data_IF_188272623721
#
_entry.id   IF_188272623721
#
_cell.length_a   1.000
_cell.length_b   1.000
_cell.length_c   1.000
_cell.angle_alpha   90.00
_cell.angle_beta   90.00
_cell.angle_gamma   90.00
#
_symmetry.space_group_name_H-M   'P 1'
#
loop_
_entity.id
_entity.type
_entity.pdbx_description
1 polymer ?
#
# COMPACT_ATOMS: atom_id res chain seq x y z
N UNK A 1 3.05 -4.08 10.28
CA UNK A 1 2.74 -5.64 9.99
C UNK A 1 1.17 -5.68 9.50
N UNK A 2 0.63 -6.23 8.64
CA UNK A 2 -0.60 -6.30 8.02
C UNK A 2 -1.52 -6.66 8.77
N UNK A 3 -1.19 -7.51 9.86
CA UNK A 3 -2.44 -7.88 11.30
C UNK A 3 -2.59 -6.86 12.11
N UNK A 4 -1.75 -5.73 12.81
CA UNK A 4 -2.02 -4.85 13.22
C UNK A 4 -2.82 -3.65 12.42
N UNK A 5 -2.67 -3.49 10.90
CA UNK A 5 -3.73 -2.73 10.70
C UNK A 5 -4.77 -3.03 10.42
N UNK A 6 -5.65 -4.25 10.39
CA UNK A 6 -6.61 -5.33 10.29
C UNK A 6 -7.45 -5.06 11.71
N UNK A 7 -6.25 -5.23 12.74
CA UNK A 7 -6.59 -5.10 14.19
C UNK A 7 -7.39 -3.82 14.41
N UNK A 8 -6.76 -2.84 14.00
CA UNK A 8 -6.48 -1.09 14.53
C UNK A 8 -8.38 -0.99 13.33
N UNK A 9 -8.45 -1.38 11.94
CA UNK A 9 -9.10 -1.07 11.44
C UNK A 9 -10.76 -1.73 12.15
N UNK A 10 -10.46 -2.98 12.81
CA UNK A 10 -11.51 -3.01 13.44
C UNK A 10 -11.96 -2.81 14.82
N UNK A 11 -11.25 -2.30 15.42
CA UNK A 11 -11.10 -1.55 17.05
C UNK A 11 -12.43 -0.21 16.34
N UNK A 12 -12.21 0.67 15.58
CA UNK A 12 -12.24 1.61 15.20
C UNK A 12 -13.52 1.85 14.18
N UNK A 13 -13.61 0.67 14.25
CA UNK A 13 -15.55 0.21 13.52
C UNK A 13 -16.10 -0.23 15.13
N UNK A 14 -15.60 -1.20 15.68
CA UNK A 14 -16.27 -1.10 17.15
C UNK A 14 -16.68 -0.33 17.43
N UNK A 15 -15.60 1.25 17.76
CA UNK A 15 -15.53 2.68 18.08
C UNK A 15 -16.99 3.34 17.58
N UNK A 16 -16.83 3.07 16.28
CA UNK A 16 -18.18 3.57 15.80
C UNK A 16 -19.29 3.17 15.98
N UNK A 17 -19.92 1.83 16.69
CA UNK A 17 -20.70 1.34 16.78
C UNK A 17 -21.34 1.86 18.31
N UNK A 18 -20.40 3.08 19.02
CA UNK A 18 -21.01 3.42 19.89
C UNK A 18 -21.35 5.25 20.10
N UNK A 19 -21.71 5.22 18.40
CA UNK A 19 -22.20 6.64 18.22
C UNK A 19 -23.86 6.80 18.27
N UNK A 20 -24.02 7.81 18.59
CA UNK A 20 -25.92 8.18 18.77
C UNK A 20 -26.57 7.88 17.47
N UNK A 21 -25.74 7.17 16.73
CA UNK A 21 -26.49 6.85 15.15
C UNK A 21 -26.04 5.17 14.82
N UNK A 22 -25.34 4.53 15.59
CA UNK A 22 -24.79 3.26 15.66
C UNK A 22 -24.86 2.66 13.91
N UNK A 23 -26.17 2.30 13.76
CA UNK A 23 -26.70 1.72 12.64
C UNK A 23 -25.71 2.68 11.31
N UNK A 24 -26.07 3.91 11.22
CA UNK A 24 -25.47 4.74 10.33
C UNK A 24 -24.13 5.01 10.26
N UNK A 25 -23.28 5.45 11.48
CA UNK A 25 -21.91 5.05 11.80
C UNK A 25 -21.04 4.20 11.16
N UNK A 26 -21.60 2.72 11.84
CA UNK A 26 -21.07 1.56 11.48
C UNK A 26 -21.45 1.47 10.11
N UNK A 27 -22.19 1.47 8.84
CA UNK A 27 -22.10 1.18 7.88
C UNK A 27 -21.42 1.91 6.64
N UNK A 28 -21.31 3.61 7.04
CA UNK A 28 -20.72 4.05 6.52
C UNK A 28 -19.27 3.94 6.40
N UNK A 29 -19.05 3.74 7.78
CA UNK A 29 -17.07 3.38 8.51
C UNK A 29 -16.66 1.90 7.55
N UNK A 30 -17.66 0.83 7.67
CA UNK A 30 -17.57 -0.20 7.07
C UNK A 30 -17.34 -0.15 5.54
N UNK A 31 -18.11 0.95 5.37
CA UNK A 31 -17.90 1.21 3.66
C UNK A 31 -16.72 1.72 3.24
N UNK A 32 -16.43 2.74 3.88
CA UNK A 32 -15.10 3.16 3.93
C UNK A 32 -14.13 2.64 3.88
N UNK A 33 -13.72 1.73 4.67
CA UNK A 33 -12.98 0.36 5.17
C UNK A 33 -12.98 -0.36 3.63
N UNK A 34 -14.08 -1.05 3.37
CA UNK A 34 -13.71 -2.05 2.48
C UNK A 34 -13.45 -1.09 0.98
N UNK A 35 -13.74 -0.08 0.37
CA UNK A 35 -13.45 0.78 -0.10
C UNK A 35 -11.45 0.83 -0.28
N UNK A 36 -11.27 0.76 0.74
CA UNK A 36 -9.63 1.53 0.79
C UNK A 36 -9.44 0.07 0.91
N UNK A 37 -9.39 -0.82 1.63
CA UNK A 37 -9.26 -2.34 1.10
C UNK A 37 -9.04 -2.52 0.12
N UNK A 38 -10.01 -2.58 -0.72
CA UNK A 38 -10.09 -2.86 -2.61
C UNK A 38 -9.00 -2.26 -3.29
N UNK A 39 -8.83 -0.68 -2.54
CA UNK A 39 -7.62 0.13 -3.13
C UNK A 39 -6.05 -0.79 -2.90
N UNK A 40 -6.35 -0.86 -1.61
CA UNK A 40 -5.13 -1.50 -1.20
C UNK A 40 -4.35 -2.72 -2.09
N UNK A 41 -5.32 -3.69 -2.11
CA UNK A 41 -5.09 -4.76 -2.36
C UNK A 41 -4.68 -4.74 -3.98
N UNK A 42 -5.04 -4.02 -4.89
CA UNK A 42 -4.68 -3.46 -6.36
C UNK A 42 -2.95 -2.94 -5.77
N UNK A 43 -2.89 -1.80 -5.52
CA UNK A 43 -1.43 -1.32 -4.89
C UNK A 43 -0.66 -2.68 -4.53
N UNK A 44 -0.45 -3.37 -3.78
CA UNK A 44 -0.21 -4.61 -3.29
C UNK A 44 0.24 -5.69 -4.51
N UNK A 45 -0.62 -5.32 -5.41
CA UNK A 45 -0.83 -6.71 -6.76
C UNK A 45 0.36 -6.45 -7.88
N UNK A 46 0.36 -4.56 -8.01
CA UNK A 46 1.56 -4.61 -8.48
C UNK A 46 2.59 -4.51 -8.19
N UNK A 47 2.92 -3.95 -6.91
CA UNK A 47 4.20 -4.24 -5.93
C UNK A 47 4.90 -5.10 -5.71
N UNK A 48 3.99 -6.19 -6.15
CA UNK A 48 4.82 -7.62 -5.62
C UNK A 48 5.26 -8.05 -6.63
N UNK A 49 4.24 -8.42 -8.29
CA UNK A 49 4.85 -8.39 -8.95
C UNK A 49 6.21 -7.53 -10.12
N UNK A 50 6.43 -6.68 -9.41
CA UNK A 50 7.21 -5.54 -9.92
C UNK A 50 8.95 -6.15 -8.93
N UNK A 51 8.56 -6.18 -7.69
CA UNK A 51 9.36 -7.02 -6.56
C UNK A 51 9.37 -8.15 -7.11
N UNK A 52 9.37 -9.11 -7.84
CA UNK A 52 9.63 -10.61 -7.92
C UNK A 52 10.20 -9.82 -9.39
N UNK A 53 10.70 -8.87 -10.05
CA UNK A 53 11.18 -8.94 -10.99
C UNK A 53 12.69 -8.23 -10.49
N UNK A 54 12.81 -7.61 -9.60
CA UNK A 54 13.96 -7.11 -8.61
C UNK A 54 14.81 -7.98 -8.39
N UNK A 55 14.07 -8.99 -7.79
CA UNK A 55 14.51 -10.57 -6.84
C UNK A 55 15.01 -11.46 -8.05
N UNK A 56 14.75 -11.72 -8.97
CA UNK A 56 14.99 -12.05 -9.75
C UNK A 56 16.71 -11.44 -10.64
N UNK A 57 16.30 -10.25 -10.67
CA UNK A 57 17.85 -9.19 -11.34
C UNK A 57 19.00 -9.71 -10.29
N UNK A 58 18.27 -9.80 -8.71
CA UNK A 58 19.01 -9.37 -7.64
C UNK A 58 20.16 -11.19 -7.80
N UNK A 59 19.00 -12.03 -8.48
CA UNK A 59 19.64 -13.45 -8.23
C UNK A 59 20.49 -13.88 -9.34
N UNK A 60 20.51 -12.57 -10.27
CA UNK A 60 21.91 -12.74 -11.38
C UNK A 60 23.11 -12.25 -11.33
N UNK A 61 23.35 -11.52 -10.11
CA UNK A 61 24.47 -10.88 -9.54
C UNK A 61 24.70 -9.52 -10.32
N UNK A 62 23.50 -8.86 -10.83
CA UNK A 62 23.70 -7.62 -11.62
C UNK A 62 23.05 -6.89 -10.29
N UNK A 63 23.70 -5.77 -9.80
CA UNK A 63 23.89 -5.19 -8.78
C UNK A 63 23.38 -3.59 -9.31
N UNK A 64 23.87 -2.99 -10.65
CA UNK A 64 23.44 -1.98 -11.37
C UNK A 64 22.10 -1.73 -12.02
N UNK A 65 21.94 -3.07 -12.58
CA UNK A 65 20.27 -3.14 -12.87
C UNK A 65 19.08 -3.20 -12.00
N UNK A 66 19.56 -4.02 -10.86
CA UNK A 66 18.74 -4.03 -9.68
C UNK A 66 18.75 -2.59 -8.96
N UNK A 67 19.30 -1.56 -8.86
CA UNK A 67 19.35 -0.18 -8.40
C UNK A 67 18.16 0.46 -9.76
N UNK A 68 18.53 0.39 -10.99
CA UNK A 68 17.55 0.79 -12.04
C UNK A 68 16.40 0.32 -11.75
N UNK A 69 15.75 -0.99 -11.42
CA UNK A 69 14.71 -1.37 -11.34
C UNK A 69 13.98 -1.13 -10.06
N UNK A 70 14.19 -0.74 -8.62
CA UNK A 70 13.75 -0.29 -7.75
C UNK A 70 13.49 1.37 -7.79
N UNK A 71 14.81 2.50 -8.70
CA UNK A 71 14.08 3.43 -8.67
C UNK A 71 12.84 3.21 -9.85
N UNK A 72 12.68 2.54 -10.60
CA UNK A 72 11.36 2.63 -12.28
C UNK A 72 10.02 2.12 -10.84
N UNK A 73 10.17 0.89 -10.16
CA UNK A 73 9.52 0.43 -8.86
C UNK A 73 8.57 1.68 -8.28
N UNK A 74 9.59 2.26 -7.60
CA UNK A 74 9.14 3.41 -6.30
C UNK A 74 8.77 4.58 -7.51
N UNK A 75 8.64 4.79 -8.55
CA UNK A 75 8.02 5.69 -9.75
C UNK A 75 7.02 5.26 -9.82
N UNK A 76 6.95 4.12 -10.30
CA UNK A 76 5.46 3.43 -11.03
C UNK A 76 4.59 3.67 -9.57
N UNK A 77 5.21 2.85 -8.56
CA UNK A 77 3.85 3.30 -7.48
C UNK A 77 3.63 4.67 -6.81
N UNK A 78 4.59 5.43 -7.15
CA UNK A 78 4.24 6.94 -6.86
C UNK A 78 3.18 7.47 -8.03
N UNK A 79 3.06 6.97 -9.14
CA UNK A 79 2.33 7.50 -10.04
C UNK A 79 1.33 6.72 -10.22
N UNK A 80 1.14 5.35 -9.69
CA UNK A 80 -0.30 4.74 -9.61
C UNK A 80 -1.02 5.19 -8.29
N UNK A 81 -0.18 5.25 -7.42
CA UNK A 81 -0.86 6.13 -5.92
C UNK A 81 -1.53 7.45 -6.28
N UNK A 82 -1.02 8.31 -7.06
CA UNK A 82 -1.33 9.65 -7.64
C UNK A 82 -2.82 9.36 -8.68
N UNK A 83 -2.83 8.50 -9.60
CA UNK A 83 -3.58 8.22 -10.43
C UNK A 83 -5.37 7.08 -9.97
N UNK A 84 -4.79 6.61 -8.76
CA UNK A 84 -6.06 6.59 -7.65
C UNK A 84 -6.79 7.36 -7.32
N UNK A 85 -5.47 8.28 -6.55
CA UNK A 85 -6.32 9.57 -5.40
C UNK A 85 -6.76 10.70 -6.30
N UNK A 86 -6.64 10.68 -7.72
CA UNK A 86 -7.30 11.56 -8.64
C UNK A 86 -8.79 10.53 -9.00
N UNK A 87 -8.51 9.19 -9.33
CA UNK A 87 -9.98 8.95 -9.78
C UNK A 87 -10.89 8.53 -8.48
N UNK A 88 -10.54 8.26 -7.19
CA UNK A 88 -11.17 8.49 -6.16
C UNK A 88 -11.97 9.61 -5.70
N UNK A 89 -11.14 10.82 -5.94
CA UNK A 89 -11.78 12.41 -6.11
C UNK A 89 -12.55 12.57 -7.08
N UNK A 90 -12.71 12.19 -8.45
CA UNK A 90 -13.72 12.02 -9.19
C UNK A 90 -15.10 10.92 -9.14
N UNK A 91 -15.09 10.24 -9.15
CA UNK A 91 -15.55 9.01 -8.89
C UNK A 91 -16.09 8.56 -7.58
N UNK A 92 -15.96 9.27 -6.41
CA UNK A 92 -16.09 9.38 -5.30
C UNK A 92 -17.89 9.02 -4.64
N UNK A 93 -18.19 9.90 -5.84
CA UNK A 93 -19.63 9.78 -5.75
C UNK A 93 -20.58 8.55 -6.43
N UNK A 94 -20.20 8.08 -7.20
CA UNK A 94 -20.62 6.61 -8.38
C UNK A 94 -20.01 5.66 -7.27
N UNK A 95 -18.84 5.46 -6.82
CA UNK A 95 -18.29 4.50 -5.46
C UNK A 95 -19.19 4.35 -4.29
N UNK A 96 -20.14 5.55 -4.30
CA UNK A 96 -20.48 5.26 -2.74
C UNK A 96 -22.06 4.59 -2.98
N UNK A 97 -22.66 4.81 -4.58
CA UNK A 97 -23.85 4.37 -4.74
C UNK A 97 -23.88 3.43 -4.96
N UNK A 98 -22.71 2.54 -5.88
CA UNK A 98 -22.73 1.32 -5.89
C UNK A 98 -22.44 0.09 -4.58
N UNK A 99 -21.82 0.89 -3.68
CA UNK A 99 -21.20 0.08 -2.39
C UNK A 99 -22.80 0.04 -1.29
N UNK A 100 -23.40 1.14 -1.37
CA UNK A 100 -25.21 0.93 -0.28
C UNK A 100 -26.44 1.66 -1.30
N UNK A 101 -27.33 0.93 -1.00
CA UNK A 101 -28.83 1.05 -1.75
C UNK A 101 -29.28 2.57 -0.62
N UNK A 102 -28.75 2.83 0.41
CA UNK A 102 -29.15 3.65 1.62
C UNK A 102 -28.35 5.05 1.29
N UNK A 103 -29.43 6.14 0.96
CA UNK A 103 -29.17 7.32 0.65
C UNK A 103 -28.29 7.95 1.68
N UNK A 104 -28.76 8.30 2.54
CA UNK A 104 -28.24 8.72 3.75
C UNK A 104 -26.77 8.11 4.02
N UNK A 105 -26.40 7.07 3.95
CA UNK A 105 -25.00 6.29 4.14
C UNK A 105 -24.03 6.68 2.99
N UNK A 106 -24.73 6.62 1.40
CA UNK A 106 -23.90 7.47 0.33
C UNK A 106 -23.55 9.10 0.46
N UNK A 107 -24.32 9.58 1.00
CA UNK A 107 -24.51 11.05 1.45
C UNK A 107 -23.22 11.27 2.59
N UNK A 108 -23.07 10.61 3.47
CA UNK A 108 -22.54 10.41 4.25
C UNK A 108 -20.86 9.64 3.77
N UNK A 109 -20.69 9.08 3.36
CA UNK A 109 -19.75 8.17 2.81
C UNK A 109 -18.84 9.49 2.06
N UNK A 110 -19.93 10.10 0.85
CA UNK A 110 -19.43 11.64 0.12
C UNK A 110 -18.56 12.55 0.53
N UNK A 111 -19.23 12.89 2.11
CA UNK A 111 -18.74 13.82 2.81
C UNK A 111 -17.40 13.61 2.79
N UNK A 112 -16.97 12.32 3.23
CA UNK A 112 -15.93 11.63 3.84
C UNK A 112 -15.01 11.06 2.34
N UNK A 113 -15.13 11.22 1.71
CA UNK A 113 -14.61 11.21 0.42
C UNK A 113 -12.91 11.96 0.42
N UNK A 114 -13.40 13.00 0.48
CA UNK A 114 -11.72 14.11 0.30
C UNK A 114 -10.90 13.53 1.19
N UNK A 115 -11.41 12.78 2.36
CA UNK A 115 -10.77 12.37 3.42
C UNK A 115 -9.90 10.73 3.23
N UNK A 116 -10.56 10.06 2.25
CA UNK A 116 -10.42 9.08 1.90
C UNK A 116 -9.68 9.21 0.64
N UNK A 117 -9.80 10.22 -0.08
CA UNK A 117 -8.14 10.26 -1.35
C UNK A 117 -7.20 10.57 -1.11
N UNK A 118 -7.28 11.22 0.45
CA UNK A 118 -6.11 11.81 1.38
C UNK A 118 -5.30 10.69 2.13
N UNK A 119 -6.20 9.76 2.41
CA UNK A 119 -5.63 8.44 2.94
C UNK A 119 -5.06 7.80 2.39
N UNK A 120 -5.62 7.52 1.07
CA UNK A 120 -5.35 6.63 -0.10
C UNK A 120 -4.12 7.37 -0.35
N UNK A 121 -3.96 8.18 -0.97
CA UNK A 121 -2.64 9.34 -1.02
C UNK A 121 -1.25 8.78 -0.48
N UNK A 122 -1.97 8.92 1.59
CA UNK A 122 -0.89 8.74 2.30
C UNK A 122 -0.64 7.47 2.33
N UNK A 123 -1.66 6.18 2.16
CA UNK A 123 -1.65 4.54 2.26
C UNK A 123 -0.44 4.06 0.97
N UNK A 124 -0.47 4.41 -0.07
CA UNK A 124 0.57 4.67 -1.00
C UNK A 124 2.54 4.33 -0.61
N UNK A 125 2.59 4.92 0.52
CA UNK A 125 3.78 5.46 0.42
C UNK A 125 4.85 4.31 1.40
N UNK A 126 4.15 3.99 2.58
CA UNK A 126 4.29 2.55 3.52
C UNK A 126 5.09 1.41 2.64
N UNK A 127 3.99 0.75 1.94
CA UNK A 127 4.34 -0.72 1.44
C UNK A 127 5.76 -0.22 0.64
N UNK A 128 5.90 1.28 0.19
CA UNK A 128 7.01 1.51 -0.81
C UNK A 128 7.81 1.25 -0.07
N UNK A 129 8.24 2.35 0.42
CA UNK A 129 9.37 2.41 1.74
C UNK A 129 10.12 1.39 2.24
N UNK A 130 8.92 0.21 2.74
CA UNK A 130 9.56 -0.95 3.83
C UNK A 130 9.95 -1.70 2.65
N UNK A 131 10.03 -1.92 1.50
CA UNK A 131 10.59 -2.43 0.26
C UNK A 131 11.71 -1.93 -0.36
N UNK A 132 11.95 -0.94 -0.24
CA UNK A 132 13.53 0.02 -0.32
C UNK A 132 14.23 -0.51 1.06
N UNK A 133 13.76 0.06 2.03
CA UNK A 133 14.58 -0.43 2.88
C UNK A 133 15.09 -1.91 3.53
N UNK A 134 14.14 -3.08 2.60
CA UNK A 134 14.50 -4.69 2.56
C UNK A 134 15.44 -4.87 1.52
N UNK A 135 15.28 -3.71 0.26
CA UNK A 135 16.00 -4.06 -0.69
C UNK A 135 17.44 -3.45 -0.29
N UNK A 136 17.65 -2.24 -0.13
CA UNK A 136 19.14 -2.03 0.40
C UNK A 136 19.76 -2.82 1.96
N UNK A 137 19.19 -3.46 2.61
CA UNK A 137 19.51 -4.35 3.93
C UNK A 137 19.97 -5.66 2.98
N UNK A 138 19.43 -6.39 1.73
CA UNK A 138 19.68 -7.47 1.22
C UNK A 138 20.39 -7.04 0.05
N UNK A 139 20.73 -6.15 -0.47
CA UNK A 139 21.97 -5.70 -0.93
C UNK A 139 23.02 -5.48 0.00
N UNK A 140 22.90 -4.91 0.73
CA UNK A 140 24.46 -4.59 2.18
C UNK A 140 25.06 -6.31 2.28
N UNK A 141 23.82 -6.68 2.32
CA UNK A 141 24.16 -8.63 3.03
C UNK A 141 24.63 -9.17 1.88
N UNK A 142 24.35 -9.28 0.81
CA UNK A 142 25.15 -9.29 -0.42
C UNK A 142 26.63 -8.93 -0.58
N UNK A 143 26.76 -8.26 -0.41
CA UNK A 143 28.37 -7.28 -0.23
C UNK A 143 28.84 -7.36 0.52
N UNK A 144 28.16 -7.24 1.74
CA UNK A 144 29.16 -7.72 3.00
C UNK A 144 30.21 -9.69 2.66
N UNK A 145 28.67 -10.62 1.98
CA UNK A 145 29.32 -11.73 1.95
C UNK A 145 29.88 -12.41 1.28
N UNK A 146 30.29 -11.26 -0.33
CA UNK A 146 30.71 -11.58 -1.43
C UNK A 146 32.28 -11.07 -0.80
N UNK A 147 32.30 -9.73 0.19
CA UNK A 147 33.76 -8.51 0.40
C UNK A 147 34.08 -9.77 1.44
N UNK A 148 33.47 -10.54 2.43
CA UNK A 148 33.97 -11.67 2.94
C UNK A 148 34.58 -13.18 2.52
N UNK A 149 34.08 -13.59 1.21
CA UNK A 149 34.95 -14.49 0.56
C UNK A 149 36.15 -13.97 0.00
N UNK A 150 36.49 -12.74 -0.68
CA UNK A 150 37.12 -12.17 -1.11
C UNK A 150 38.48 -12.10 -0.08
N UNK A 151 38.19 -11.92 1.39
CA UNK A 151 39.51 -11.79 1.95
C UNK A 151 39.95 -13.40 2.16
N UNK A 152 38.92 -14.14 1.95
CA UNK A 152 39.35 -15.41 2.07
C UNK A 152 40.16 -16.43 1.66
N UNK A 153 39.86 -15.80 -0.35
CA UNK A 153 41.08 -16.55 -1.15
C UNK A 153 42.20 -15.39 -1.29
N UNK A 154 42.67 -14.33 -0.24
CA UNK A 154 43.88 -13.59 -0.03
C UNK A 154 44.92 -14.50 0.39
N UNK A 155 44.46 -15.46 1.54
CA UNK A 155 45.29 -16.05 2.50
C UNK A 155 45.44 -17.35 2.34
N UNK A 156 44.82 -17.87 1.33
CA UNK A 156 45.52 -19.20 0.33
C UNK A 156 46.11 -19.32 -0.90
#
# INVERSE_FOLDING_TARGET
MVCLEVWYNALLALLAGYMMNATLAISTFCTFLNITTWELMICIGFLFVASMRVDIELGRGYAKTTRFSNVVNLSTSVSLGLLFSVLFLVFSHVISYAFTSRIEVAKAVSSLASLLSLIVLLNGAPPVLSRVGIGVGRQLWSHMSISGATMLQGFL
#
